data_IF_419583810501
#
_entry.id   IF_419583810501
#
_cell.length_a   1.000
_cell.length_b   1.000
_cell.length_c   1.000
_cell.angle_alpha   90.00
_cell.angle_beta   90.00
_cell.angle_gamma   90.00
#
_symmetry.space_group_name_H-M   'P 1'
#
loop_
_entity.id
_entity.type
_entity.pdbx_description
1 polymer ?
#
# COMPACT_ATOMS: atom_id res chain seq x y z
N UNK A 1 -15.54 4.04 7.26
CA UNK A 1 -15.81 4.08 6.20
C UNK A 1 -16.28 5.74 5.57
N UNK A 2 -15.31 6.71 5.03
CA UNK A 2 -15.72 8.32 4.56
C UNK A 2 -16.10 8.13 3.58
N UNK A 3 -17.36 8.72 3.02
CA UNK A 3 -18.29 9.05 1.88
C UNK A 3 -17.24 9.26 0.40
N UNK A 4 -16.06 9.94 0.61
CA UNK A 4 -15.27 10.42 -0.27
C UNK A 4 -14.76 9.04 -0.77
N UNK A 5 -13.79 7.99 0.22
CA UNK A 5 -13.27 6.95 -0.06
C UNK A 5 -14.45 5.99 -1.17
N UNK A 6 -15.58 5.98 -0.85
CA UNK A 6 -16.59 5.27 -1.27
C UNK A 6 -16.82 5.37 -2.81
N UNK A 7 -16.64 7.02 -2.96
CA UNK A 7 -17.23 7.73 -4.16
C UNK A 7 -16.11 7.06 -5.25
N UNK A 8 -14.63 7.12 -4.76
CA UNK A 8 -13.62 7.20 -5.55
C UNK A 8 -13.35 5.73 -6.11
N UNK A 9 -13.63 4.42 -5.13
CA UNK A 9 -13.78 3.17 -5.42
C UNK A 9 -14.70 3.14 -6.57
N UNK A 10 -15.74 3.73 -7.06
CA UNK A 10 -17.33 3.24 -7.86
C UNK A 10 -16.44 4.26 -8.84
N UNK A 11 -15.57 5.29 -8.63
CA UNK A 11 -15.53 6.19 -10.24
C UNK A 11 -14.50 5.56 -11.00
N UNK A 12 -13.34 5.02 -10.48
CA UNK A 12 -11.99 4.77 -11.24
C UNK A 12 -12.17 3.37 -11.48
N UNK A 13 -12.81 2.22 -11.36
CA UNK A 13 -12.18 0.82 -11.15
C UNK A 13 -10.81 0.96 -10.52
N UNK A 14 -11.01 1.62 -9.13
CA UNK A 14 -10.20 1.24 -8.01
C UNK A 14 -10.63 0.13 -7.40
N UNK A 15 -9.67 -0.82 -6.26
CA UNK A 15 -9.96 -1.93 -5.57
C UNK A 15 -9.44 -1.61 -4.09
N UNK A 16 -9.70 -1.72 -3.36
CA UNK A 16 -8.73 -1.90 -2.25
C UNK A 16 -8.24 -3.56 -1.98
N UNK A 17 -6.63 -3.48 -1.95
CA UNK A 17 -6.01 -4.43 -1.65
C UNK A 17 -5.15 -4.72 -0.75
N UNK A 18 -4.60 -5.90 -0.20
CA UNK A 18 -3.85 -6.09 0.76
C UNK A 18 -2.39 -6.33 0.35
N UNK A 19 -1.51 -5.04 1.32
CA UNK A 19 -0.12 -5.12 1.10
C UNK A 19 0.68 -5.66 2.24
N UNK A 20 1.99 -6.35 2.14
CA UNK A 20 2.86 -6.76 3.01
C UNK A 20 4.22 -5.86 2.58
N UNK A 21 4.93 -5.16 3.30
CA UNK A 21 6.06 -4.43 3.00
C UNK A 21 6.78 -4.30 4.15
N UNK A 22 8.18 -4.15 3.75
CA UNK A 22 9.37 -3.91 5.09
C UNK A 22 9.50 -2.30 5.12
N UNK A 23 9.50 -2.27 6.34
CA UNK A 23 9.51 -0.27 6.59
C UNK A 23 11.30 -0.50 6.54
N UNK A 24 11.71 1.01 5.68
CA UNK A 24 12.96 1.48 5.17
C UNK A 24 13.52 2.39 6.40
N UNK A 25 12.15 3.55 6.09
CA UNK A 25 12.13 4.36 7.60
C UNK A 25 10.88 5.08 7.70
N UNK A 26 9.97 5.49 8.66
CA UNK A 26 9.48 6.14 9.01
C UNK A 26 9.40 7.73 9.97
N UNK A 27 8.41 9.14 9.29
CA UNK A 27 8.37 9.69 10.35
C UNK A 27 7.47 10.59 10.30
N UNK A 28 6.78 9.88 11.80
CA UNK A 28 5.15 10.63 12.77
C UNK A 28 4.80 11.82 12.32
N UNK A 29 5.91 13.00 12.45
CA UNK A 29 5.67 14.58 12.22
C UNK A 29 5.19 14.83 10.95
N UNK A 30 6.11 13.98 9.67
CA UNK A 30 5.45 14.10 8.50
C UNK A 30 4.60 13.60 8.07
N UNK A 31 4.11 12.32 8.41
CA UNK A 31 3.68 11.60 8.23
C UNK A 31 4.13 10.57 7.21
N UNK A 32 4.86 10.41 6.79
CA UNK A 32 6.00 9.78 5.43
C UNK A 32 6.36 8.73 6.03
N UNK A 33 6.52 7.73 4.98
CA UNK A 33 6.83 6.14 5.17
C UNK A 33 7.74 5.78 4.28
N UNK A 34 8.50 5.03 4.42
CA UNK A 34 9.75 4.54 3.63
C UNK A 34 9.64 2.96 3.28
N UNK A 35 8.80 2.50 1.88
CA UNK A 35 8.50 0.86 2.20
C UNK A 35 9.52 0.37 0.66
N UNK A 36 9.95 -0.98 1.59
CA UNK A 36 10.88 -1.24 0.14
C UNK A 36 10.01 -2.56 -0.21
N UNK A 37 10.00 -3.94 -0.47
CA UNK A 37 9.89 -5.06 -0.57
C UNK A 37 8.71 -5.19 -0.77
N UNK A 38 7.69 -4.74 -1.80
CA UNK A 38 6.36 -4.37 -1.68
C UNK A 38 5.86 -5.73 -2.36
N UNK A 39 4.59 -6.37 -1.43
CA UNK A 39 4.09 -8.15 -2.17
C UNK A 39 2.51 -7.82 -2.49
N UNK A 40 1.92 -7.89 -2.89
CA UNK A 40 0.19 -8.06 -2.93
C UNK A 40 0.62 -10.05 -2.93
N UNK A 41 -0.93 -10.91 -2.41
CA UNK A 41 -1.68 -11.74 -2.86
C UNK A 41 -1.45 -11.80 -4.60
N UNK A 42 -1.33 -12.81 -5.40
CA UNK A 42 -1.25 -13.43 -6.48
C UNK A 42 -2.01 -14.62 -7.02
N UNK A 43 -2.30 -14.54 -7.84
CA UNK A 43 -2.83 -16.09 -8.03
C UNK A 43 -2.27 -17.33 -7.65
N UNK A 44 -2.97 -18.35 -7.05
CA UNK A 44 -3.14 -19.71 -6.50
C UNK A 44 -1.66 -19.58 -5.28
N UNK A 45 -1.52 -18.19 -4.37
CA UNK A 45 -1.16 -18.07 -3.11
C UNK A 45 0.43 -17.82 -3.23
N UNK A 46 0.84 -17.43 -4.42
CA UNK A 46 2.02 -16.56 -4.73
C UNK A 46 1.70 -15.49 -4.05
N UNK A 47 2.98 -14.83 -4.00
CA UNK A 47 3.33 -13.56 -3.36
C UNK A 47 3.56 -12.38 -4.59
N UNK A 48 3.32 -12.02 -5.11
CA UNK A 48 3.71 -10.85 -6.40
C UNK A 48 4.86 -9.49 -5.63
N UNK A 49 5.62 -9.51 -5.96
CA UNK A 49 6.24 -8.42 -6.41
C UNK A 49 6.26 -7.13 -6.50
N UNK A 50 5.24 -6.04 -6.37
CA UNK A 50 4.78 -4.83 -6.36
C UNK A 50 5.85 -3.79 -6.55
N UNK A 51 6.55 -3.28 -5.69
CA UNK A 51 7.54 -2.49 -5.27
C UNK A 51 8.40 -3.07 -5.15
N UNK A 52 9.69 -2.32 -5.51
CA UNK A 52 10.98 -2.98 -4.21
C UNK A 52 11.30 -1.40 -3.70
N UNK A 53 11.01 -0.66 -3.76
CA UNK A 53 10.81 1.09 -3.22
C UNK A 53 10.09 1.93 -3.26
N UNK A 54 9.39 2.88 -1.94
CA UNK A 54 8.08 3.64 -2.18
C UNK A 54 8.14 4.45 -0.96
N UNK A 55 7.88 5.66 -1.68
CA UNK A 55 7.39 6.59 -0.63
C UNK A 55 6.01 7.11 -0.54
N UNK A 56 5.45 6.90 1.04
CA UNK A 56 4.34 6.78 1.09
C UNK A 56 4.32 8.52 2.17
N UNK A 57 3.09 9.24 1.55
CA UNK A 57 3.09 10.14 1.99
C UNK A 57 1.70 10.51 3.13
N UNK A 58 1.72 11.81 3.60
CA UNK A 58 0.26 11.64 4.32
C UNK A 58 -0.63 10.53 5.47
N UNK A 59 0.27 9.81 5.65
CA UNK A 59 -0.23 8.56 7.21
C UNK A 59 -0.59 9.13 7.76
N UNK A 60 -1.51 9.06 8.44
CA UNK A 60 -2.07 9.62 9.67
C UNK A 60 -2.96 7.81 10.46
N UNK A 61 -1.36 7.66 11.23
CA UNK A 61 -1.44 6.83 12.00
C UNK A 61 -0.81 6.47 13.01
N UNK A 62 -0.95 6.43 14.57
CA UNK A 62 -0.33 6.39 15.15
C UNK A 62 0.42 5.15 15.72
N UNK A 63 0.30 4.45 14.62
CA UNK A 63 1.57 3.11 14.43
C UNK A 63 2.97 3.66 13.85
N UNK A 64 2.78 4.56 13.22
CA UNK A 64 3.66 5.10 12.85
C UNK A 64 4.82 5.79 13.57
N UNK A 65 4.33 5.73 15.14
CA UNK A 65 5.60 6.16 16.33
C UNK A 65 6.29 5.21 16.64
N UNK A 66 5.72 3.69 16.55
CA UNK A 66 6.15 2.80 17.11
C UNK A 66 7.17 2.14 16.17
N UNK A 67 6.88 1.62 14.95
CA UNK A 67 7.33 1.32 13.21
C UNK A 67 9.05 1.99 13.41
N UNK A 68 9.80 0.59 13.34
CA UNK A 68 11.47 0.68 13.06
C UNK A 68 11.72 0.45 11.69
N UNK A 69 12.92 0.90 11.29
CA UNK A 69 13.89 0.55 10.35
C UNK A 69 13.55 -1.39 10.16
N UNK A 70 13.56 -2.25 9.51
CA UNK A 70 13.42 -3.32 9.44
C UNK A 70 11.68 -4.18 9.79
N UNK A 71 10.97 -3.60 10.25
CA UNK A 71 9.78 -4.05 10.77
C UNK A 71 8.87 -4.16 9.45
N UNK A 72 8.32 -5.36 9.74
CA UNK A 72 7.32 -5.57 8.37
C UNK A 72 6.10 -5.25 8.84
N UNK A 73 5.66 -5.48 8.04
CA UNK A 73 3.75 -4.64 7.85
C UNK A 73 3.31 -5.11 7.18
N UNK A 74 1.62 -4.89 7.59
CA UNK A 74 0.44 -5.43 6.46
C UNK A 74 -0.25 -3.88 6.30
N UNK A 75 -0.50 -3.49 5.31
CA UNK A 75 -1.45 -2.54 4.96
C UNK A 75 -2.64 -2.84 4.18
N UNK A 76 -3.73 -1.75 3.99
CA UNK A 76 -4.53 -1.63 2.80
C UNK A 76 -4.44 -0.47 2.22
N UNK A 77 -4.29 -0.49 0.55
CA UNK A 77 -3.94 0.59 -0.35
C UNK A 77 -5.08 0.35 -1.30
N UNK A 78 -5.84 1.60 -1.90
CA UNK A 78 -6.35 1.94 -2.94
C UNK A 78 -5.70 1.64 -4.59
N UNK A 79 -6.17 0.64 -5.24
CA UNK A 79 -5.05 0.16 -6.02
C UNK A 79 -6.06 0.36 -7.58
N UNK A 80 -5.37 1.54 -8.61
CA UNK A 80 -6.36 1.77 -9.94
C UNK A 80 -6.08 0.87 -11.10
N UNK A 81 -7.36 0.49 -11.67
CA UNK A 81 -7.07 -0.88 -12.98
C UNK A 81 -7.36 0.29 -13.92
N UNK A 82 -5.99 0.57 -14.52
CA UNK A 82 -6.31 1.13 -16.52
C UNK A 82 -6.34 -0.24 -17.31
N UNK A 83 -7.61 0.17 -17.80
CA UNK A 83 -8.02 -0.86 -19.14
C UNK A 83 -7.04 0.23 -20.27
N UNK A 84 -6.00 -0.12 -21.00
CA UNK A 84 -5.51 0.29 -21.79
C UNK A 84 -6.27 -0.23 -23.25
N UNK A 85 -7.00 0.53 -24.23
CA UNK A 85 -7.28 0.34 -25.50
C UNK A 85 -6.00 0.12 -26.42
N UNK A 86 -4.71 -0.08 -26.22
CA UNK A 86 -3.79 -0.45 -27.03
C UNK A 86 -2.81 -1.38 -26.89
N UNK A 87 -2.94 -2.34 -25.98
CA UNK A 87 -2.88 -3.96 -25.79
C UNK A 87 -3.39 -4.64 -24.94
N UNK A 88 -4.86 -4.65 -25.11
CA UNK A 88 -5.96 -5.87 -24.76
C UNK A 88 -5.58 -6.16 -23.63
N UNK A 89 -5.26 -5.36 -22.49
CA UNK A 89 -4.14 -5.46 -21.40
C UNK A 89 -4.96 -4.81 -20.20
N UNK A 90 -5.26 -5.42 -18.96
CA UNK A 90 -5.69 -4.30 -17.66
C UNK A 90 -4.23 -4.38 -17.20
N UNK A 91 -3.70 -3.08 -17.19
CA UNK A 91 -2.40 -2.68 -16.30
C UNK A 91 -3.12 -2.47 -14.97
N UNK A 92 -2.55 -3.08 -13.86
CA UNK A 92 -2.47 -2.37 -12.33
C UNK A 92 -1.82 -1.33 -12.11
N UNK A 93 -1.93 -0.30 -11.89
CA UNK A 93 -1.18 0.51 -11.21
C UNK A 93 -1.45 0.26 -9.96
N UNK A 94 -0.22 0.46 -9.21
CA UNK A 94 -0.02 0.44 -7.75
C UNK A 94 0.18 1.81 -6.74
N UNK A 95 -0.71 2.73 -7.31
CA UNK A 95 -0.71 4.11 -6.54
C UNK A 95 -0.85 3.70 -5.29
N UNK A 96 0.37 3.83 -3.99
CA UNK A 96 0.11 3.84 -3.04
C UNK A 96 -0.18 5.16 -2.28
N UNK A 97 -1.57 5.55 -2.70
CA UNK A 97 -1.92 7.07 -2.30
C UNK A 97 -2.90 6.17 -1.39
N UNK A 98 -3.44 7.04 -0.56
CA UNK A 98 -4.65 6.37 0.73
C UNK A 98 -4.00 5.00 0.84
N UNK A 99 -2.82 5.07 1.89
CA UNK A 99 -2.32 3.40 3.45
C UNK A 99 -3.51 3.31 3.98
N UNK A 100 -3.53 2.82 4.55
CA UNK A 100 -4.52 2.15 6.08
C UNK A 100 -4.75 0.89 6.61
N UNK A 101 -4.89 1.10 8.05
CA UNK A 101 -4.87 -0.53 8.58
C UNK A 101 -3.97 -0.97 8.77
N UNK A 102 -2.42 0.12 9.04
CA UNK A 102 -1.58 -0.64 8.96
C UNK A 102 -1.12 -1.22 10.26
N UNK A 103 -0.63 -2.73 9.94
CA UNK A 103 -0.49 -3.51 11.06
C UNK A 103 1.30 -4.10 10.97
N UNK A 104 1.63 -3.82 12.42
CA UNK A 104 3.09 -4.65 12.18
C UNK A 104 2.71 -6.13 12.39
N UNK A 105 3.74 -7.33 11.76
CA UNK A 105 3.31 -8.27 11.55
C UNK A 105 4.80 -9.11 12.02
N UNK A 106 5.99 -8.25 12.21
CA UNK A 106 7.14 -8.67 12.44
C UNK A 106 8.51 -8.02 12.32
N UNK A 107 9.26 -8.21 12.71
CA UNK A 107 10.43 -7.59 12.29
C UNK A 107 11.01 -6.84 13.88
N UNK A 108 12.68 -6.12 13.79
CA UNK A 108 13.40 -5.98 15.21
C UNK A 108 11.98 -5.44 16.10
N UNK A 109 12.71 -5.90 17.64
CA UNK A 109 11.50 -5.53 18.60
C UNK A 109 12.59 -4.26 19.07
#
# INVERSE_FOLDING_TARGET
>A
MSSQRREMLKRYGVEERFFVATVQSSNFKTGHMVLTDIYTPGENGKRIKVASHVHVFNVNDPILRKLKSQDMIMFTAVVGNYETTKYDSVIKNYPFNYVDNIKKIGGNR
#
